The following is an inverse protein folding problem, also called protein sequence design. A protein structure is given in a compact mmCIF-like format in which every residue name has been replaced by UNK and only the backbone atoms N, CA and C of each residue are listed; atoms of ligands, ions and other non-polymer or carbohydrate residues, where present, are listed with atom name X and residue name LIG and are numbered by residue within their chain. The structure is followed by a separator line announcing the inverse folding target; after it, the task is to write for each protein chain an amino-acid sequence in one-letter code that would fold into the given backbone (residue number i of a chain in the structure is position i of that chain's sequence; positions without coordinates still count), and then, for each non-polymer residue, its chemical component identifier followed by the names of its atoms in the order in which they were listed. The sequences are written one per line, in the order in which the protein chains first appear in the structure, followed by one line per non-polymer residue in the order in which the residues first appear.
data_IF_596494552006
#
_entry.id   IF_596494552006
#
_cell.length_a   1.000
_cell.length_b   1.000
_cell.length_c   1.000
_cell.angle_alpha   90.00
_cell.angle_beta   90.00
_cell.angle_gamma   90.00
#
_symmetry.space_group_name_H-M   'P 1'
#
loop_
_entity.id
_entity.type
_entity.pdbx_description
1 polymer ?
#
# COMPACT_ATOMS: atom_id res chain seq x y z
N UNK A 1 -22.94 -26.61 28.77
CA UNK A 1 -21.57 -26.70 28.30
C UNK A 1 -20.52 -25.40 28.31
N UNK A 2 -19.64 -26.03 29.05
CA UNK A 2 -18.75 -24.88 29.20
C UNK A 2 -17.95 -24.51 28.04
N UNK A 3 -17.44 -23.12 27.57
CA UNK A 3 -16.17 -22.49 26.63
C UNK A 3 -15.47 -23.85 26.66
N UNK A 4 -14.93 -24.58 27.83
CA UNK A 4 -13.39 -25.30 27.95
C UNK A 4 -14.03 -26.17 27.79
N UNK A 5 -14.89 -27.28 27.81
CA UNK A 5 -15.54 -28.39 27.70
C UNK A 5 -16.02 -28.55 25.82
N UNK A 6 -16.32 -27.18 25.19
CA UNK A 6 -16.52 -27.07 23.79
C UNK A 6 -14.96 -27.22 23.15
N UNK A 7 -14.18 -26.38 23.38
CA UNK A 7 -13.06 -26.29 22.95
C UNK A 7 -12.26 -27.48 23.19
N UNK A 8 -12.34 -28.19 24.19
CA UNK A 8 -11.77 -29.80 23.81
C UNK A 8 -12.40 -30.75 23.05
N UNK A 9 -13.59 -30.38 22.69
CA UNK A 9 -14.32 -30.81 21.43
C UNK A 9 -14.02 -30.90 20.39
N UNK A 10 -13.74 -29.72 20.12
CA UNK A 10 -13.12 -28.63 19.00
C UNK A 10 -11.65 -29.13 18.69
N UNK A 11 -10.83 -29.32 19.79
CA UNK A 11 -9.72 -30.00 19.30
C UNK A 11 -9.18 -31.33 18.89
N UNK A 12 -10.73 -32.17 19.29
CA UNK A 12 -10.66 -33.65 19.18
C UNK A 12 -10.98 -33.95 17.35
N UNK A 13 -11.70 -32.63 16.76
CA UNK A 13 -12.26 -32.83 15.48
C UNK A 13 -11.01 -32.51 14.48
N UNK A 14 -11.36 -33.18 13.58
CA UNK A 14 -10.58 -33.17 11.80
C UNK A 14 -10.70 -31.64 11.77
N UNK A 15 -10.25 -31.55 10.32
CA UNK A 15 -10.27 -30.00 9.82
C UNK A 15 -11.07 -29.93 9.69
N UNK A 16 -11.74 -30.79 8.14
CA UNK A 16 -12.89 -30.88 7.34
C UNK A 16 -14.57 -30.78 8.63
N UNK A 17 -14.20 -31.48 9.74
CA UNK A 17 -14.99 -31.40 10.54
C UNK A 17 -15.13 -29.67 11.38
N UNK A 18 -14.23 -29.35 11.61
CA UNK A 18 -13.97 -27.98 12.59
C UNK A 18 -14.65 -26.91 11.47
N UNK A 19 -13.69 -27.21 9.73
CA UNK A 19 -14.87 -26.12 9.08
C UNK A 19 -16.03 -26.41 8.89
N UNK A 20 -17.09 -27.72 8.50
CA UNK A 20 -18.21 -27.69 8.80
C UNK A 20 -19.03 -27.62 10.11
N UNK A 21 -18.19 -26.95 11.06
CA UNK A 21 -19.12 -26.86 11.92
C UNK A 21 -18.89 -25.17 11.79
N UNK A 22 -17.84 -24.62 11.82
CA UNK A 22 -17.54 -22.91 11.04
C UNK A 22 -18.80 -22.74 10.11
N UNK A 23 -18.92 -23.53 9.44
CA UNK A 23 -20.23 -23.40 8.51
C UNK A 23 -21.90 -23.47 8.93
N UNK A 24 -22.22 -24.11 9.85
CA UNK A 24 -22.95 -24.06 10.76
C UNK A 24 -23.13 -22.87 11.84
N UNK A 25 -21.92 -22.94 12.01
CA UNK A 25 -22.27 -21.57 13.22
C UNK A 25 -22.56 -20.53 12.54
N UNK A 26 -22.13 -20.31 11.30
CA UNK A 26 -22.04 -18.80 10.27
C UNK A 26 -23.35 -18.91 9.71
N UNK A 27 -24.16 -20.28 9.62
CA UNK A 27 -25.23 -20.32 8.53
C UNK A 27 -26.15 -19.73 9.35
N UNK A 28 -26.44 -20.95 10.32
CA UNK A 28 -27.63 -21.09 11.34
C UNK A 28 -27.61 -20.14 12.34
N UNK A 29 -26.52 -19.63 12.75
CA UNK A 29 -26.63 -18.39 14.23
C UNK A 29 -26.14 -17.22 13.57
N UNK A 30 -25.65 -16.65 12.09
CA UNK A 30 -25.39 -15.51 11.86
C UNK A 30 -24.15 -14.83 12.89
N UNK A 31 -23.54 -15.13 13.60
CA UNK A 31 -22.47 -15.33 14.45
C UNK A 31 -21.57 -14.34 13.79
N UNK A 32 -21.36 -12.94 13.97
CA UNK A 32 -20.97 -12.15 12.90
C UNK A 32 -18.96 -12.20 13.69
N UNK A 33 -18.10 -12.36 12.60
CA UNK A 33 -16.63 -12.43 12.72
C UNK A 33 -15.72 -10.89 12.86
N UNK A 34 -16.52 -10.46 12.18
CA UNK A 34 -15.82 -9.00 12.19
C UNK A 34 -17.42 -7.79 12.15
N UNK A 35 -16.87 -6.59 12.78
CA UNK A 35 -18.04 -4.94 13.14
C UNK A 35 -18.87 -4.67 11.66
N UNK A 36 -17.75 -5.28 10.49
CA UNK A 36 -18.10 -4.54 9.31
C UNK A 36 -19.51 -5.18 8.87
N UNK A 37 -19.69 -6.71 9.31
CA UNK A 37 -20.55 -7.26 8.94
C UNK A 37 -22.35 -7.15 9.74
N UNK A 38 -21.98 -6.75 10.97
CA UNK A 38 -23.22 -5.45 11.57
C UNK A 38 -23.38 -4.42 10.96
N UNK A 39 -22.47 -3.62 10.72
CA UNK A 39 -22.37 -2.38 10.61
C UNK A 39 -23.45 -2.28 9.08
N UNK A 40 -22.67 -3.37 7.99
CA UNK A 40 -23.40 -3.40 6.99
C UNK A 40 -24.34 -4.28 6.30
N UNK A 41 -24.79 -4.87 7.64
CA UNK A 41 -26.03 -5.82 7.78
C UNK A 41 -25.92 -6.96 6.71
N UNK A 42 -24.88 -7.30 6.38
CA UNK A 42 -23.91 -8.64 5.36
C UNK A 42 -23.24 -9.74 6.06
N UNK A 43 -22.92 -10.55 5.56
CA UNK A 43 -21.95 -11.59 5.97
C UNK A 43 -20.30 -11.16 5.52
N UNK A 44 -19.27 -11.73 5.85
CA UNK A 44 -18.45 -11.24 5.48
C UNK A 44 -17.75 -12.12 4.56
N UNK A 45 -18.57 -13.31 4.11
CA UNK A 45 -18.81 -14.17 2.80
C UNK A 45 -19.23 -13.47 1.94
N UNK A 46 -20.59 -12.81 1.73
CA UNK A 46 -20.70 -11.92 0.84
C UNK A 46 -20.12 -10.43 0.35
N UNK A 47 -19.80 -9.93 1.17
CA UNK A 47 -18.56 -9.04 1.26
C UNK A 47 -17.43 -9.41 0.06
N UNK A 48 -16.67 -10.48 0.65
CA UNK A 48 -15.48 -11.05 -0.36
C UNK A 48 -16.17 -11.55 -1.77
N UNK A 49 -17.41 -12.10 -2.09
CA UNK A 49 -18.01 -12.94 -3.15
C UNK A 49 -17.99 -11.50 -4.28
N UNK A 50 -18.57 -10.28 -3.29
CA UNK A 50 -19.21 -9.02 -3.97
C UNK A 50 -17.46 -8.21 -4.23
N UNK A 51 -16.36 -8.58 -3.41
CA UNK A 51 -15.16 -7.80 -4.22
C UNK A 51 -14.84 -9.08 -5.33
N UNK A 52 -14.92 -10.23 -4.88
CA UNK A 52 -14.32 -11.33 -6.25
C UNK A 52 -14.92 -11.27 -7.63
N UNK A 53 -16.20 -10.54 -7.81
CA UNK A 53 -17.20 -10.47 -8.85
C UNK A 53 -17.00 -9.37 -9.34
N UNK A 54 -16.28 -8.24 -8.50
CA UNK A 54 -15.90 -7.24 -8.52
C UNK A 54 -15.22 -6.57 -10.08
N UNK A 55 -15.39 -5.48 -10.49
CA UNK A 55 -14.48 -5.03 -12.05
C UNK A 55 -13.23 -4.88 -11.27
N UNK A 56 -11.72 -4.93 -12.22
CA UNK A 56 -10.57 -4.94 -11.93
C UNK A 56 -10.43 -3.32 -11.28
N UNK A 57 -11.07 -2.81 -11.49
CA UNK A 57 -11.06 -1.11 -10.62
C UNK A 57 -10.91 -1.23 -9.35
N UNK A 58 -12.31 -1.91 -9.14
CA UNK A 58 -12.65 -2.09 -7.54
C UNK A 58 -11.73 -2.85 -6.37
N UNK A 59 -11.31 -4.22 -7.85
CA UNK A 59 -10.45 -5.02 -6.91
C UNK A 59 -9.21 -4.32 -6.95
N UNK A 60 -8.61 -3.26 -7.51
CA UNK A 60 -7.55 -2.65 -7.74
C UNK A 60 -7.72 -1.68 -6.64
N UNK A 61 -8.79 -0.95 -6.26
CA UNK A 61 -8.92 -0.15 -5.15
C UNK A 61 -8.79 -1.07 -3.50
N UNK A 62 -9.81 -2.58 -3.79
CA UNK A 62 -9.29 -2.76 -2.24
C UNK A 62 -8.01 -3.73 -1.92
N UNK A 63 -7.30 -3.88 -2.85
CA UNK A 63 -5.82 -4.36 -3.22
C UNK A 63 -4.66 -3.11 -2.42
N UNK A 64 -4.98 -1.82 -2.89
CA UNK A 64 -4.60 -0.69 -2.25
C UNK A 64 -4.72 -0.53 -1.28
N UNK A 65 -5.99 -0.70 -0.51
CA UNK A 65 -6.60 -0.61 0.97
C UNK A 65 -5.79 -1.84 1.86
N UNK A 66 -5.87 -3.06 1.09
CA UNK A 66 -5.19 -4.24 2.18
C UNK A 66 -3.45 -3.94 2.57
N UNK A 67 -2.78 -3.25 0.94
CA UNK A 67 -1.16 -2.86 1.19
C UNK A 67 -0.86 -1.98 2.37
N UNK A 68 -2.05 -0.75 2.20
CA UNK A 68 -2.18 0.15 3.58
C UNK A 68 -1.86 -0.41 4.98
N UNK A 69 -3.24 -1.30 4.75
CA UNK A 69 -3.39 -2.18 5.97
C UNK A 69 -2.38 -3.18 6.24
N UNK A 70 -1.61 -3.82 5.78
CA UNK A 70 -0.95 -4.78 5.78
C UNK A 70 0.46 -4.19 6.15
N UNK A 71 0.78 -2.73 5.57
CA UNK A 71 2.07 -2.15 6.04
C UNK A 71 1.61 -2.01 7.40
N UNK A 72 0.82 -1.01 7.54
CA UNK A 72 0.33 -0.42 9.50
C UNK A 72 0.13 -1.61 10.57
N UNK A 73 -0.46 -2.66 9.81
CA UNK A 73 -0.94 -3.63 11.03
C UNK A 73 0.36 -5.05 11.14
N UNK A 74 1.03 -5.17 10.19
CA UNK A 74 2.08 -6.05 10.33
C UNK A 74 3.86 -5.90 9.67
N UNK A 75 3.45 -4.73 8.81
CA UNK A 75 4.89 -4.16 8.65
C UNK A 75 5.75 -3.80 9.19
N UNK A 76 4.91 -2.55 10.01
CA UNK A 76 5.46 -1.15 10.78
C UNK A 76 5.62 -2.03 12.18
N UNK A 77 4.96 -2.64 12.91
CA UNK A 77 4.96 -3.29 14.26
C UNK A 77 6.13 -4.71 14.17
N UNK A 78 6.35 -5.27 12.85
CA UNK A 78 6.73 -6.55 12.79
C UNK A 78 8.60 -6.52 12.24
N UNK A 79 8.55 -4.93 11.14
CA UNK A 79 9.71 -5.55 10.49
C UNK A 79 10.19 -4.23 11.05
N UNK A 80 9.85 -2.82 11.04
CA UNK A 80 10.17 -1.98 11.38
C UNK A 80 10.62 -1.12 12.61
N UNK A 81 11.62 -2.07 13.40
CA UNK A 81 12.01 -1.78 15.08
C UNK A 81 11.81 -0.32 15.31
N UNK A 82 11.39 0.24 16.34
CA UNK A 82 11.75 1.36 16.86
C UNK A 82 10.01 2.23 16.30
N UNK A 83 9.79 2.00 14.69
CA UNK A 83 9.52 2.72 14.14
C UNK A 83 7.45 2.26 14.89
N UNK A 84 6.94 3.78 15.14
CA UNK A 84 5.04 3.21 14.99
C UNK A 84 4.33 4.52 14.42
N UNK A 85 3.16 3.78 14.10
CA UNK A 85 2.23 4.73 13.53
C UNK A 85 1.31 5.56 14.57
N UNK A 86 1.75 6.94 13.83
CA UNK A 86 1.16 8.58 14.64
C UNK A 86 -0.20 8.37 14.02
N UNK A 87 -1.40 8.54 14.51
CA UNK A 87 -2.40 8.97 13.87
C UNK A 87 -2.70 9.82 13.49
N UNK A 88 -3.50 10.39 12.31
CA UNK A 88 -3.55 11.74 11.76
C UNK A 88 -5.44 11.60 11.22
N UNK A 89 -5.68 12.33 11.10
CA UNK A 89 -7.23 12.73 10.26
C UNK A 89 -6.90 13.35 9.06
N UNK A 90 -7.53 13.55 8.34
CA UNK A 90 -7.65 14.24 6.83
C UNK A 90 -7.46 12.94 5.90
N UNK A 91 -7.84 14.09 4.52
CA UNK A 91 -7.43 13.28 2.81
C UNK A 91 -5.76 14.10 2.37
N UNK A 92 -5.06 13.23 3.54
CA UNK A 92 -3.51 13.66 2.97
C UNK A 92 -3.02 12.83 1.63
N UNK A 93 -1.72 13.61 1.37
CA UNK A 93 -1.09 13.02 0.46
C UNK A 93 -0.16 12.01 0.73
N UNK A 94 -0.53 11.40 2.02
CA UNK A 94 0.26 9.82 2.33
C UNK A 94 -0.66 9.07 3.34
N UNK A 95 -0.46 8.17 3.28
CA UNK A 95 -1.20 6.89 4.08
C UNK A 95 -0.89 6.99 5.76
N UNK A 96 0.15 6.96 5.89
CA UNK A 96 0.94 6.92 7.57
C UNK A 96 1.92 7.89 7.59
N UNK A 97 2.04 8.06 9.06
CA UNK A 97 2.74 9.03 9.67
C UNK A 97 3.38 8.19 10.41
N UNK A 98 4.97 8.27 10.32
CA UNK A 98 5.34 6.78 11.05
C UNK A 98 6.83 7.79 11.58
N UNK A 99 7.22 7.41 13.08
CA UNK A 99 7.87 7.96 13.79
C UNK A 99 8.91 7.31 14.77
N UNK A 100 10.40 7.46 15.02
CA UNK A 100 10.98 7.08 15.70
C UNK A 100 11.83 7.48 16.86
N UNK A 101 11.34 8.51 17.45
CA UNK A 101 11.21 9.46 18.10
C UNK A 101 12.21 10.84 17.57
N UNK A 102 12.87 10.36 16.21
CA UNK A 102 14.10 11.36 15.89
C UNK A 102 12.97 12.67 14.92
N UNK A 103 11.88 12.18 14.69
CA UNK A 103 10.71 12.77 13.78
C UNK A 103 10.02 12.65 12.95
N UNK A 104 8.82 12.72 12.76
CA UNK A 104 7.74 12.17 11.68
C UNK A 104 7.96 11.97 10.85
N UNK A 105 8.41 10.82 9.62
CA UNK A 105 8.23 11.24 8.30
C UNK A 105 6.59 10.35 7.45
N UNK A 106 6.27 11.21 6.54
CA UNK A 106 5.20 11.08 5.49
C UNK A 106 4.94 9.93 4.72
N UNK A 107 4.59 8.98 4.97
CA UNK A 107 4.80 7.41 4.43
C UNK A 107 3.56 7.45 2.95
N UNK A 108 3.67 7.21 1.91
CA UNK A 108 2.40 7.06 1.09
C UNK A 108 2.91 5.42 0.49
N UNK A 109 1.79 4.82 0.75
CA UNK A 109 1.94 3.13 0.77
C UNK A 109 1.22 3.05 -1.14
N UNK A 110 2.05 1.94 -1.70
CA UNK A 110 1.18 2.10 -3.25
C UNK A 110 1.53 0.26 -3.12
N UNK A 111 1.00 0.00 -4.09
CA UNK A 111 1.08 -1.70 -4.54
C UNK A 111 1.88 -1.29 -6.03
N UNK A 112 2.60 -2.18 -6.64
CA UNK A 112 3.19 -2.62 -7.83
C UNK A 112 2.20 -2.88 -8.32
N UNK A 113 2.34 -2.01 -9.97
CA UNK A 113 1.20 -1.75 -11.05
C UNK A 113 1.27 -3.63 -11.75
N UNK A 114 -0.22 -3.42 -11.37
CA UNK A 114 -0.51 -4.46 -12.44
C UNK A 114 -1.05 -4.26 -13.68
N UNK A 115 -1.02 -5.06 -14.79
CA UNK A 115 -1.79 -5.04 -16.36
C UNK A 115 -2.24 -6.35 -16.99
N UNK A 116 -3.50 -6.07 -17.07
CA UNK A 116 -3.80 -7.63 -17.66
C UNK A 116 -3.55 -9.12 -16.85
N UNK A 117 -3.69 -8.91 -15.39
CA UNK A 117 -3.49 -9.82 -14.54
C UNK A 117 -1.99 -10.23 -14.25
N UNK A 118 -0.97 -9.46 -15.22
CA UNK A 118 0.51 -9.45 -14.72
C UNK A 118 0.90 -8.61 -13.95
N UNK A 119 2.26 -8.78 -13.24
CA UNK A 119 2.46 -7.55 -12.51
C UNK A 119 3.54 -6.51 -14.25
N UNK A 120 3.19 -5.55 -13.91
CA UNK A 120 3.87 -4.51 -14.94
C UNK A 120 5.07 -4.29 -14.97
N UNK A 121 5.79 -4.62 -15.73
CA UNK A 121 7.48 -4.04 -16.37
C UNK A 121 7.89 -3.00 -17.57
N UNK A 122 8.71 -2.15 -17.56
CA UNK A 122 9.10 -1.37 -18.26
C UNK A 122 9.64 -1.93 -19.15
N UNK A 123 9.60 -2.20 -20.36
CA UNK A 123 10.08 -3.25 -21.66
C UNK A 123 11.84 -2.53 -22.05
N UNK A 124 11.53 -1.32 -21.85
CA UNK A 124 12.42 -0.67 -21.90
C UNK A 124 13.94 -0.42 -21.62
N UNK A 125 13.35 -0.55 -19.72
CA UNK A 125 14.04 -0.06 -18.88
C UNK A 125 14.72 -1.58 -18.61
N UNK A 126 13.66 -3.20 -18.61
CA UNK A 126 14.42 -4.19 -19.17
C UNK A 126 14.98 -4.86 -19.37
N UNK A 127 15.38 -4.08 -20.67
CA UNK A 127 16.33 -4.19 -21.67
C UNK A 127 17.57 -3.77 -21.69
N UNK A 128 17.56 -2.27 -20.90
CA UNK A 128 18.39 -1.37 -20.77
C UNK A 128 19.79 -2.24 -19.35
N UNK A 129 18.74 -2.47 -18.00
CA UNK A 129 19.07 -3.25 -17.29
C UNK A 129 20.16 -4.75 -17.13
N UNK A 130 19.41 -4.96 -17.95
CA UNK A 130 19.44 -6.78 -18.32
C UNK A 130 18.56 -7.82 -17.23
N UNK A 131 17.45 -6.72 -16.26
CA UNK A 131 16.53 -7.79 -15.42
C UNK A 131 15.07 -6.60 -15.41
N UNK A 132 14.16 -7.63 -15.08
CA UNK A 132 12.94 -7.03 -14.53
C UNK A 132 12.79 -5.39 -13.98
N UNK A 133 12.45 -4.62 -14.67
CA UNK A 133 12.13 -3.64 -13.57
C UNK A 133 10.71 -2.99 -13.73
N UNK A 134 10.41 -3.54 -12.44
CA UNK A 134 8.74 -3.48 -12.28
C UNK A 134 8.22 -1.94 -12.13
N UNK A 135 6.99 -1.84 -11.94
CA UNK A 135 6.69 -0.37 -11.70
C UNK A 135 5.39 0.07 -11.14
N UNK A 136 5.46 1.25 -10.40
CA UNK A 136 4.61 1.80 -9.25
C UNK A 136 3.66 3.09 -9.89
N UNK A 137 2.22 2.81 -9.89
CA UNK A 137 1.19 4.20 -10.26
C UNK A 137 2.11 4.94 -9.26
N UNK A 138 2.22 6.28 -9.32
CA UNK A 138 1.93 7.46 -8.07
C UNK A 138 1.01 8.55 -9.16
N UNK A 139 -0.16 7.87 -8.45
CA UNK A 139 -1.23 9.37 -8.86
C UNK A 139 -2.30 8.77 -8.07
N UNK A 140 -3.16 10.05 -7.56
CA UNK A 140 -4.01 9.72 -6.89
C UNK A 140 -5.54 9.50 -7.56
N UNK A 141 -6.03 8.49 -6.72
CA UNK A 141 -6.80 7.22 -7.92
C UNK A 141 -8.61 8.57 -7.74
N UNK A 142 -8.71 9.72 -7.09
CA UNK A 142 -9.92 10.51 -7.41
C UNK A 142 -10.83 11.00 -8.19
N UNK A 143 -11.51 10.73 -9.08
CA UNK A 143 -12.29 11.79 -9.73
C UNK A 143 -12.23 13.60 -9.65
N UNK A 144 -11.41 13.90 -10.54
CA UNK A 144 -11.22 15.12 -11.30
C UNK A 144 -10.72 14.76 -12.58
N UNK A 145 -11.75 15.22 -14.00
CA UNK A 145 -10.87 16.17 -15.21
C UNK A 145 -11.17 17.59 -14.79
N UNK A 146 -9.54 18.19 -14.67
CA UNK A 146 -9.88 19.55 -14.44
C UNK A 146 -10.77 19.16 -15.97
N UNK A 147 -11.85 20.07 -16.24
CA UNK A 147 -12.37 20.38 -17.38
C UNK A 147 -12.37 22.29 -17.20
N UNK A 148 -11.55 22.59 -17.54
CA UNK A 148 -11.29 23.94 -18.35
C UNK A 148 -12.05 23.86 -19.57
N UNK A 149 -13.30 24.61 -20.28
CA UNK A 149 -13.89 24.82 -21.36
C UNK A 149 -12.59 25.08 -22.61
N UNK A 150 -12.44 23.66 -23.21
CA UNK A 150 -11.38 23.94 -24.57
C UNK A 150 -10.07 23.47 -23.89
N UNK A 151 -9.46 22.84 -23.20
CA UNK A 151 -8.26 21.89 -23.15
C UNK A 151 -9.02 20.16 -22.29
N UNK A 152 -7.92 19.87 -23.26
CA UNK A 152 -7.67 18.20 -23.42
C UNK A 152 -7.38 17.72 -21.23
N UNK A 153 -8.56 16.85 -21.14
CA UNK A 153 -8.40 16.09 -20.41
C UNK A 153 -7.22 15.78 -19.27
N UNK A 154 -6.50 17.00 -18.58
CA UNK A 154 -5.40 17.00 -17.61
C UNK A 154 -5.30 16.15 -16.04
N UNK A 155 -4.84 14.56 -16.08
CA UNK A 155 -4.89 13.75 -15.09
C UNK A 155 -4.82 15.18 -13.64
N UNK A 156 -5.46 14.78 -13.02
CA UNK A 156 -6.16 15.75 -12.07
C UNK A 156 -5.20 16.23 -11.09
N UNK A 157 -4.72 15.25 -10.29
CA UNK A 157 -3.74 15.02 -9.09
C UNK A 157 -2.45 14.00 -9.06
N UNK A 158 -1.42 14.75 -9.33
CA UNK A 158 -0.60 14.20 -9.82
C UNK A 158 0.06 14.72 -8.01
N UNK A 159 0.96 13.24 -7.80
CA UNK A 159 2.07 14.13 -6.79
C UNK A 159 2.98 14.98 -6.43
N UNK A 160 3.44 15.71 -5.67
CA UNK A 160 4.51 16.53 -6.05
C UNK A 160 5.98 16.25 -5.07
N UNK A 161 6.69 16.49 -5.34
CA UNK A 161 7.94 16.46 -4.26
C UNK A 161 7.26 17.12 -3.07
N UNK A 162 7.24 16.28 -1.80
CA UNK A 162 7.25 16.76 -0.83
C UNK A 162 6.19 16.80 0.35
N UNK A 163 5.30 16.23 -0.88
CA UNK A 163 3.80 15.77 -0.73
C UNK A 163 3.30 14.14 -0.04
N UNK A 164 5.00 13.49 0.00
CA UNK A 164 5.32 12.81 1.00
C UNK A 164 6.35 12.84 1.32
N UNK A 165 7.15 11.72 2.37
CA UNK A 165 8.70 11.82 2.36
C UNK A 165 9.12 10.52 2.02
N UNK A 166 8.19 9.55 2.19
CA UNK A 166 8.62 8.40 1.37
C UNK A 166 7.99 7.47 0.66
N UNK A 167 8.06 6.86 -0.30
CA UNK A 167 7.27 6.06 -1.21
C UNK A 167 7.47 4.51 -0.51
N UNK A 168 6.69 3.79 -0.13
CA UNK A 168 6.58 2.25 0.03
C UNK A 168 5.72 1.72 -1.01
N UNK A 169 6.58 0.72 -1.49
CA UNK A 169 5.89 -0.14 -2.54
C UNK A 169 5.51 -1.96 -2.05
N UNK A 170 4.26 -2.08 -2.10
CA UNK A 170 3.98 -3.21 -1.68
C UNK A 170 4.65 -4.29 -2.88
N UNK A 171 5.18 -5.44 -3.14
CA UNK A 171 5.84 -6.30 -3.87
C UNK A 171 5.19 -7.46 -4.49
N UNK A 172 3.89 -7.92 -3.84
CA UNK A 172 3.22 -9.10 -3.63
C UNK A 172 2.62 -8.95 -5.01
N UNK A 173 2.27 -8.57 -6.31
CA UNK A 173 1.70 -9.10 -7.76
C UNK A 173 3.13 -9.67 -8.20
N UNK A 174 4.66 -9.60 -7.81
CA UNK A 174 5.31 -10.29 -8.03
C UNK A 174 6.06 -11.04 -7.33
N UNK A 175 6.02 -11.08 -6.00
CA UNK A 175 6.61 -11.59 -5.21
C UNK A 175 5.89 -13.29 -4.19
N UNK A 176 4.39 -12.36 -3.88
CA UNK A 176 3.24 -12.86 -3.72
C UNK A 176 2.92 -13.25 -2.28
N UNK A 177 3.87 -12.22 -1.51
CA UNK A 177 4.03 -11.95 -0.28
C UNK A 177 2.96 -10.15 0.32
N UNK A 178 2.36 -9.85 0.49
CA UNK A 178 1.59 -8.91 1.32
C UNK A 178 2.76 -7.97 2.55
N UNK A 179 3.64 -8.65 2.67
CA UNK A 179 4.59 -8.06 3.91
C UNK A 179 6.00 -8.18 2.88
N UNK A 180 5.96 -7.92 1.89
CA UNK A 180 7.15 -7.71 0.28
C UNK A 180 7.16 -6.23 0.27
N UNK A 181 8.15 -5.69 1.00
CA UNK A 181 8.07 -4.04 0.56
C UNK A 181 9.35 -3.03 0.27
N UNK A 182 9.44 -2.46 -0.55
CA UNK A 182 10.93 -1.93 -0.83
C UNK A 182 10.07 -0.19 -0.79
N UNK A 183 10.88 0.86 -0.60
CA UNK A 183 11.28 2.41 -0.02
C UNK A 183 12.18 2.83 -1.25
N UNK A 184 11.44 4.15 -1.26
CA UNK A 184 12.24 5.39 -2.24
C UNK A 184 11.68 6.51 -1.51
N UNK A 185 12.89 6.98 -1.32
CA UNK A 185 12.97 8.42 -0.79
C UNK A 185 12.37 9.10 -1.71
N UNK A 186 11.45 10.17 -1.37
CA UNK A 186 10.48 10.97 -2.37
C UNK A 186 11.65 11.90 -3.41
N UNK A 187 12.41 12.19 -2.75
CA UNK A 187 13.35 13.26 -3.62
C UNK A 187 14.13 12.61 -4.96
N UNK A 188 14.03 11.06 -4.63
CA UNK A 188 14.85 10.04 -5.48
C UNK A 188 14.02 9.73 -6.85
N UNK A 189 12.58 10.35 -6.75
CA UNK A 189 12.20 10.01 -7.64
C UNK A 189 12.08 10.68 -8.57
N UNK A 190 11.40 10.19 -9.31
CA UNK A 190 11.55 10.07 -11.22
C UNK A 190 10.37 11.45 -11.36
N UNK A 191 10.97 13.13 -11.83
CA UNK A 191 10.28 14.17 -11.70
C UNK A 191 9.52 14.24 -13.93
N UNK A 192 8.60 14.78 -14.36
CA UNK A 192 7.91 14.53 -14.91
C UNK A 192 8.90 15.53 -15.82
N UNK A 193 9.15 14.94 -17.09
CA UNK A 193 10.16 16.00 -18.15
C UNK A 193 9.98 17.22 -18.41
N UNK A 194 8.57 17.44 -18.49
CA UNK A 194 7.63 19.32 -18.59
C UNK A 194 7.15 19.44 -17.80
N UNK A 195 7.35 18.90 -16.58
CA UNK A 195 6.96 19.86 -14.75
C UNK A 195 7.52 18.93 -13.96
N UNK A 196 8.61 19.53 -13.75
CA UNK A 196 9.90 18.67 -12.54
C UNK A 196 9.42 19.00 -11.39
N UNK A 197 8.41 19.93 -11.16
CA UNK A 197 8.27 19.49 -9.83
C UNK A 197 6.75 18.68 -9.67
N UNK A 198 6.53 17.88 -10.25
CA UNK A 198 5.24 16.94 -10.55
C UNK A 198 6.29 15.60 -10.80
N UNK A 199 5.58 14.45 -9.87
CA UNK A 199 6.25 13.56 -9.27
C UNK A 199 5.86 12.23 -11.46
N UNK A 200 6.72 11.73 -12.05
CA UNK A 200 6.21 10.53 -13.03
C UNK A 200 4.94 10.09 -12.55
N UNK A 201 4.13 9.88 -13.18
CA UNK A 201 3.07 8.75 -12.89
C UNK A 201 3.43 7.36 -12.82
N UNK A 202 4.23 6.76 -13.61
CA UNK A 202 5.29 5.74 -13.54
C UNK A 202 6.26 5.28 -13.28
N UNK A 203 6.77 5.41 -11.72
CA UNK A 203 7.53 5.08 -11.58
C UNK A 203 8.64 3.68 -11.62
N UNK A 204 9.95 3.84 -11.73
CA UNK A 204 10.32 2.21 -12.64
C UNK A 204 10.61 2.19 -10.84
N UNK A 205 10.63 0.01 -10.56
CA UNK A 205 11.04 0.36 -9.36
C UNK A 205 12.36 -0.62 -9.87
N UNK A 206 13.50 -0.29 -8.74
CA UNK A 206 14.18 -1.34 -8.93
C UNK A 206 14.57 -1.92 -7.82
N UNK A 207 14.50 -3.78 -7.88
CA UNK A 207 14.47 -4.32 -6.59
C UNK A 207 16.00 -5.00 -6.11
N UNK A 208 16.79 -4.84 -6.87
CA UNK A 208 18.04 -4.82 -6.88
C UNK A 208 18.52 -3.80 -5.92
N UNK A 209 17.69 -2.46 -5.52
CA UNK A 209 18.66 -1.73 -4.32
C UNK A 209 19.73 -0.39 -5.05
N UNK A 210 18.95 -0.09 -6.43
CA UNK A 210 19.86 0.89 -6.84
C UNK A 210 18.75 2.14 -6.81
N UNK A 211 19.38 3.08 -7.90
CA UNK A 211 18.85 4.63 -7.82
C UNK A 211 17.58 5.26 -6.86
N UNK A 212 17.88 4.50 -5.41
CA UNK A 212 17.34 5.04 -4.22
C UNK A 212 16.25 4.11 -3.60
N UNK A 213 16.11 3.19 -4.71
CA UNK A 213 15.26 1.99 -4.08
C UNK A 213 16.07 0.61 -2.82
N UNK A 214 15.31 0.82 -1.93
CA UNK A 214 16.12 -0.25 -1.00
C UNK A 214 14.94 -0.85 0.00
N UNK A 215 15.28 -2.12 0.61
CA UNK A 215 14.36 -2.88 0.87
C UNK A 215 14.73 -2.51 2.87
N UNK A 216 15.43 -1.71 3.17
CA UNK A 216 15.60 -1.14 4.21
C UNK A 216 15.49 0.03 4.59
N UNK A 217 14.48 0.63 5.80
CA UNK A 217 13.18 1.36 5.74
C UNK A 217 14.40 2.42 6.53
N UNK A 218 14.94 2.09 7.44
CA UNK A 218 16.01 3.30 8.33
C UNK A 218 16.87 3.90 7.06
N UNK A 219 17.34 2.81 6.50
CA UNK A 219 18.07 3.75 5.25
C UNK A 219 17.61 4.82 4.50
N UNK A 220 16.23 4.41 3.90
CA UNK A 220 15.40 5.55 3.14
C UNK A 220 14.95 6.67 4.02
N UNK A 221 14.83 6.45 5.56
CA UNK A 221 14.50 7.27 6.71
C UNK A 221 15.83 8.53 6.42
N UNK A 222 17.07 7.91 6.81
CA UNK A 222 17.91 8.07 6.67
C UNK A 222 18.37 9.31 5.41
N UNK A 223 18.32 9.02 4.22
CA UNK A 223 18.31 9.57 3.41
C UNK A 223 17.58 10.51 3.16
N UNK A 224 16.38 10.56 3.32
CA UNK A 224 15.33 12.04 3.46
C UNK A 224 15.44 12.65 4.28
N UNK A 225 16.27 12.07 5.92
CA UNK A 225 16.27 13.36 6.69
C UNK A 225 17.67 14.04 6.21
N UNK A 226 18.46 13.81 5.51
CA UNK A 226 19.52 14.13 5.04
C UNK A 226 19.31 15.17 3.99
N UNK A 227 18.31 14.72 2.91
CA UNK A 227 17.47 16.05 2.12
C UNK A 227 16.97 16.97 2.75
N UNK A 228 15.85 17.00 3.74
CA UNK A 228 15.39 17.39 4.53
C UNK A 228 16.45 18.95 5.15
N UNK A 229 17.16 18.02 5.85
CA UNK A 229 18.53 19.26 6.71
C UNK A 229 19.11 19.66 5.78
N UNK A 230 19.48 19.46 4.08
CA UNK A 230 20.25 20.34 3.30
C UNK A 230 18.37 21.11 2.32
N UNK A 231 18.14 20.93 2.81
CA UNK A 231 16.66 22.25 1.86
C UNK A 231 16.52 22.66 3.29
N UNK A 232 16.80 22.86 4.41
CA UNK A 232 16.52 23.70 5.83
C UNK A 232 17.42 24.80 5.75
N UNK A 233 18.61 24.47 5.56
CA UNK A 233 20.00 24.94 5.64
C UNK A 233 20.14 26.39 4.69
N UNK A 234 19.65 25.22 3.21
CA UNK A 234 19.43 25.88 1.91
C UNK A 234 18.34 27.39 2.16
N UNK A 235 17.24 27.12 3.12
CA UNK A 235 16.11 28.12 3.05
C UNK A 235 15.89 29.06 3.90
N UNK A 236 17.43 29.37 4.59
CA UNK A 236 17.87 29.95 5.96
C UNK A 236 18.54 30.90 5.83
N UNK A 237 19.44 30.63 4.52
CA UNK A 237 20.41 32.08 3.79
C UNK A 237 19.76 33.19 3.03
#
# INVERSE_FOLDING_TARGET
MSLDEARVLLRGLTNDQRESVLKILRQDYHIPIHEIETAWNTTAEAILEAIFEAPDLTQRGVRGVLAEATFRTVVVPQKLAGWHSIPFKGDLPYDLLLDDDSGPLKVQVKNQRREKGAHKVSTKLTQLSGSPVHVVETQRTRNGRSRHAGEEATATRPYRFGDFDILAVCLQPSSRDWADFIYCPCHRLVARPNAPQLLKVLQPIFTNETRGWTRNFDAAAQDTRIDLAAKSDAGAQ
#
